data_IF_712807732438
#
_entry.id   IF_712807732438
#
_cell.length_a   1.000
_cell.length_b   1.000
_cell.length_c   1.000
_cell.angle_alpha   90.00
_cell.angle_beta   90.00
_cell.angle_gamma   90.00
#
_symmetry.space_group_name_H-M   'P 1'
#
loop_
_entity.id
_entity.type
_entity.pdbx_description
1 polymer ?
#
# COMPACT_ATOMS: atom_id res chain seq x y z
N UNK A 1 -4.89 -3.12 24.40
CA UNK A 1 -5.33 -4.21 24.14
C UNK A 1 -4.28 -4.49 23.33
N UNK A 2 -3.38 -5.54 23.58
CA UNK A 2 -1.85 -6.31 22.58
C UNK A 2 -2.88 -6.73 21.17
N UNK A 3 -2.12 -6.47 19.98
CA UNK A 3 -2.41 -6.79 18.73
C UNK A 3 -2.64 -8.46 18.64
N UNK A 4 -1.37 -9.25 19.59
CA UNK A 4 -1.83 -10.47 19.65
C UNK A 4 -2.43 -11.47 20.44
N UNK A 5 -3.63 -10.74 20.89
CA UNK A 5 -4.77 -10.96 21.36
C UNK A 5 -6.14 -11.18 20.71
N UNK A 6 -5.77 -9.88 20.10
CA UNK A 6 -7.14 -9.91 18.62
C UNK A 6 -6.82 -10.80 17.66
N UNK A 7 -5.54 -10.91 17.16
CA UNK A 7 -5.46 -11.47 15.89
C UNK A 7 -5.22 -13.49 16.11
N UNK A 8 -5.25 -14.23 15.21
CA UNK A 8 -5.96 -15.50 15.59
C UNK A 8 -6.42 -15.67 14.34
N UNK A 9 -6.52 -17.35 14.40
CA UNK A 9 -7.07 -17.98 13.03
C UNK A 9 -8.42 -17.53 12.45
N UNK A 10 -8.60 -17.19 11.08
CA UNK A 10 -9.24 -16.72 10.76
C UNK A 10 -10.53 -17.71 11.02
N UNK A 11 -11.88 -17.80 11.49
CA UNK A 11 -13.13 -18.32 11.27
C UNK A 11 -12.86 -18.31 13.20
N UNK A 12 -12.19 -18.61 13.85
CA UNK A 12 -11.96 -18.68 15.63
C UNK A 12 -12.76 -17.24 15.96
N UNK A 13 -13.53 -17.62 17.26
CA UNK A 13 -14.48 -16.87 17.83
C UNK A 13 -13.58 -16.11 19.09
N UNK A 14 -13.87 -15.06 19.35
CA UNK A 14 -13.21 -14.27 20.85
C UNK A 14 -14.49 -13.86 21.17
N UNK A 15 -14.44 -13.05 22.30
CA UNK A 15 -15.46 -12.52 23.33
C UNK A 15 -14.33 -11.14 23.81
N UNK A 16 -15.19 -10.31 23.49
CA UNK A 16 -14.32 -8.68 24.06
C UNK A 16 -15.62 -8.20 24.86
N UNK A 17 -14.91 -7.72 26.29
CA UNK A 17 -15.53 -6.75 26.97
C UNK A 17 -15.12 -5.89 26.43
N UNK A 18 -16.57 -4.75 26.19
CA UNK A 18 -16.35 -3.00 26.12
C UNK A 18 -17.09 -2.37 26.83
N UNK A 19 -16.59 -1.46 27.56
CA UNK A 19 -17.31 -0.08 28.26
C UNK A 19 -17.46 0.78 27.48
N UNK A 20 -18.55 1.72 27.06
CA UNK A 20 -19.15 1.86 26.35
C UNK A 20 -19.13 3.57 27.07
N UNK A 21 -19.28 4.67 26.02
CA UNK A 21 -18.87 5.96 27.07
C UNK A 21 -20.02 6.16 28.00
N UNK A 22 -20.66 6.65 28.71
CA UNK A 22 -22.27 6.70 29.66
C UNK A 22 -22.23 5.32 30.20
N UNK A 23 -21.62 4.27 30.28
CA UNK A 23 -21.93 2.64 30.81
C UNK A 23 -20.70 2.62 31.68
N UNK A 24 -21.26 1.78 32.75
CA UNK A 24 -20.56 1.26 33.88
C UNK A 24 -20.00 -0.41 33.84
N UNK A 25 -21.21 -0.76 32.91
CA UNK A 25 -20.89 -2.10 33.29
C UNK A 25 -20.33 -2.74 31.64
N UNK A 26 -19.20 -3.57 31.84
CA UNK A 26 -18.93 -4.06 30.51
C UNK A 26 -19.70 -4.70 29.82
N UNK A 27 -20.32 -4.77 28.50
CA UNK A 27 -20.64 -5.55 27.76
C UNK A 27 -20.22 -6.61 26.80
N UNK A 28 -19.94 -7.80 26.98
CA UNK A 28 -19.37 -8.80 26.27
C UNK A 28 -19.65 -8.69 24.65
N UNK A 29 -18.86 -9.10 23.65
CA UNK A 29 -19.16 -9.04 22.79
C UNK A 29 -18.35 -10.03 22.02
N UNK A 30 -19.29 -11.14 21.50
CA UNK A 30 -18.89 -11.98 20.49
C UNK A 30 -18.20 -11.83 19.03
N UNK A 31 -17.03 -11.83 18.32
CA UNK A 31 -16.23 -11.59 17.25
C UNK A 31 -15.66 -12.75 16.55
N UNK A 32 -15.87 -12.62 15.40
CA UNK A 32 -15.46 -14.15 14.57
C UNK A 32 -14.20 -13.25 13.61
N UNK A 33 -13.40 -13.78 13.74
CA UNK A 33 -12.23 -13.29 13.27
C UNK A 33 -12.42 -13.67 12.00
N UNK A 34 -12.36 -12.36 11.16
CA UNK A 34 -11.93 -12.42 9.58
C UNK A 34 -10.83 -12.59 9.10
N UNK A 35 -10.96 -13.99 7.63
CA UNK A 35 -9.03 -13.75 6.88
C UNK A 35 -9.03 -11.97 6.62
N UNK A 36 -7.63 -11.80 6.70
CA UNK A 36 -7.02 -11.12 5.99
C UNK A 36 -7.08 -10.99 4.19
N UNK A 37 -8.56 -10.98 3.90
CA UNK A 37 -8.84 -10.72 2.04
C UNK A 37 -9.56 -9.33 2.01
N UNK A 38 -8.78 -8.25 2.80
CA UNK A 38 -9.11 -7.16 2.45
C UNK A 38 -8.66 -6.59 1.26
N UNK A 39 -9.37 -6.10 -0.08
CA UNK A 39 -8.77 -5.21 -0.86
C UNK A 39 -7.59 -4.56 -0.74
N UNK A 40 -5.94 -4.44 -0.53
CA UNK A 40 -5.04 -3.43 -0.35
C UNK A 40 -5.13 -2.01 -1.01
N UNK A 41 -6.47 -2.27 -2.35
CA UNK A 41 -6.79 -0.87 -2.68
C UNK A 41 -8.29 -0.93 -2.37
N UNK A 42 -8.55 -0.27 -1.36
CA UNK A 42 -10.07 0.22 -1.27
C UNK A 42 -11.03 0.78 -1.88
N UNK A 43 -9.96 1.74 -2.62
CA UNK A 43 -10.70 2.39 -3.56
C UNK A 43 -9.53 3.59 -4.37
N UNK A 44 -10.47 3.41 -5.62
CA UNK A 44 -9.77 4.35 -6.77
C UNK A 44 -11.06 4.64 -7.47
N UNK A 45 -10.29 6.02 -8.14
CA UNK A 45 -11.53 7.16 -8.39
C UNK A 45 -10.96 8.24 -8.95
N UNK A 46 -11.80 9.60 -9.80
CA UNK A 46 -11.77 10.63 -10.20
C UNK A 46 -11.39 11.68 -8.52
N UNK A 47 -10.54 12.38 -8.43
CA UNK A 47 -10.68 13.58 -7.69
C UNK A 47 -11.60 14.81 -8.19
N UNK A 48 -10.49 15.06 -9.42
CA UNK A 48 -10.86 16.06 -10.25
C UNK A 48 -11.08 16.01 -11.72
N UNK A 49 -11.77 16.29 -12.29
CA UNK A 49 -11.52 16.24 -13.72
C UNK A 49 -10.62 15.54 -14.83
N UNK A 50 -9.47 15.57 -14.26
CA UNK A 50 -8.08 15.34 -14.76
C UNK A 50 -7.22 14.65 -13.72
N UNK A 51 -7.50 14.31 -12.44
CA UNK A 51 -6.87 13.73 -11.92
C UNK A 51 -7.62 12.61 -10.74
N UNK A 52 -6.85 11.72 -10.99
CA UNK A 52 -7.18 10.22 -10.29
C UNK A 52 -6.31 10.07 -8.90
N UNK A 53 -7.19 9.42 -8.16
CA UNK A 53 -6.93 8.75 -6.70
C UNK A 53 -6.82 7.34 -6.40
N UNK A 54 -5.51 6.52 -6.04
CA UNK A 54 -5.76 5.19 -5.25
C UNK A 54 -5.45 5.50 -4.10
N UNK A 55 -5.67 4.66 -3.38
CA UNK A 55 -6.30 4.53 -1.96
C UNK A 55 -4.83 3.32 -1.79
N UNK A 56 -3.58 2.74 -1.36
CA UNK A 56 -3.67 1.61 -0.91
C UNK A 56 -3.10 1.62 0.69
N UNK A 57 -3.47 0.61 1.25
CA UNK A 57 -3.88 0.47 2.67
C UNK A 57 -2.60 -0.21 3.13
N UNK A 58 -1.89 -1.39 2.25
CA UNK A 58 -1.45 -2.30 2.94
C UNK A 58 -0.46 -3.12 1.59
N UNK A 59 1.00 -3.26 2.10
CA UNK A 59 1.75 -4.18 0.78
C UNK A 59 1.16 -5.66 0.85
N UNK A 60 0.38 -5.92 0.98
CA UNK A 60 -0.18 -7.39 1.12
C UNK A 60 0.30 -7.68 -0.63
N UNK A 61 -0.12 -8.78 -0.85
CA UNK A 61 0.28 -9.96 -2.11
C UNK A 61 -0.85 -9.00 -3.11
N UNK A 62 -0.48 -9.09 -4.33
CA UNK A 62 -0.57 -8.49 -5.23
C UNK A 62 -1.40 -7.18 -5.39
N UNK A 63 -0.46 -6.27 -4.55
CA UNK A 63 -0.68 -4.99 -4.12
C UNK A 63 -0.16 -4.05 -5.41
N UNK A 64 1.01 -4.19 -6.01
CA UNK A 64 1.38 -3.71 -7.09
C UNK A 64 0.75 -4.34 -8.54
N UNK A 65 0.09 -5.02 -8.66
CA UNK A 65 -0.63 -5.72 -9.66
C UNK A 65 -2.09 -4.58 -9.20
N UNK A 66 -2.95 -4.34 -8.35
CA UNK A 66 -3.86 -3.54 -8.00
C UNK A 66 -3.68 -2.83 -8.05
N UNK A 67 -2.77 -1.45 -7.96
CA UNK A 67 -2.15 -0.39 -8.16
C UNK A 67 -2.16 -0.02 -9.69
N UNK A 68 -1.78 -1.14 -10.33
CA UNK A 68 -1.81 -1.25 -11.76
C UNK A 68 -2.77 -1.28 -12.25
N UNK A 69 -4.14 -2.02 -11.92
CA UNK A 69 -5.04 -2.42 -12.50
C UNK A 69 -5.83 -0.53 -12.14
N UNK A 70 -5.83 -0.46 -10.75
CA UNK A 70 -6.39 0.50 -10.22
C UNK A 70 -6.26 1.97 -11.70
N UNK A 71 -4.50 2.15 -11.71
CA UNK A 71 -4.22 3.12 -12.66
C UNK A 71 -4.81 2.82 -14.37
N UNK A 72 -4.69 1.50 -14.68
CA UNK A 72 -5.28 1.29 -16.31
C UNK A 72 -6.98 1.65 -16.09
N UNK A 73 -7.57 1.65 -14.78
CA UNK A 73 -9.27 1.99 -15.19
C UNK A 73 -9.27 3.15 -15.05
N UNK A 74 -8.59 3.83 -14.51
CA UNK A 74 -8.41 4.90 -14.36
C UNK A 74 -8.36 6.07 -15.90
N UNK A 75 -7.32 5.36 -16.61
CA UNK A 75 -7.00 5.70 -17.90
C UNK A 75 -7.81 5.87 -18.82
N UNK A 76 -8.57 4.11 -19.01
CA UNK A 76 -9.74 3.91 -19.48
C UNK A 76 -10.93 4.37 -19.60
N UNK A 77 -11.29 4.89 -18.14
CA UNK A 77 -12.32 5.45 -18.11
C UNK A 77 -12.27 7.20 -18.17
N UNK A 78 -11.48 7.78 -17.81
CA UNK A 78 -11.09 8.90 -17.98
C UNK A 78 -9.88 9.31 -19.19
N UNK A 79 -10.25 9.56 -20.64
CA UNK A 79 -9.05 9.67 -21.43
C UNK A 79 -8.24 10.83 -21.21
N UNK A 80 -8.33 11.77 -20.34
CA UNK A 80 -7.74 13.18 -20.61
C UNK A 80 -7.32 13.07 -18.95
N UNK A 81 -6.81 12.05 -18.51
CA UNK A 81 -6.25 11.52 -16.66
C UNK A 81 -4.78 12.52 -17.34
N UNK A 82 -4.41 12.91 -16.16
CA UNK A 82 -2.82 14.28 -16.44
C UNK A 82 -2.41 13.40 -15.33
N UNK A 83 -2.82 13.14 -14.48
CA UNK A 83 -2.10 12.73 -12.68
C UNK A 83 -2.95 11.86 -12.09
N UNK A 84 -2.30 11.54 -11.38
CA UNK A 84 -2.65 10.49 -9.96
C UNK A 84 -1.84 10.72 -8.73
N UNK A 85 -2.84 10.59 -7.64
CA UNK A 85 -2.22 10.78 -6.35
C UNK A 85 -2.68 9.22 -6.07
N UNK A 86 -1.32 8.65 -5.25
CA UNK A 86 -1.02 7.54 -4.75
C UNK A 86 -1.21 7.71 -3.12
N UNK A 87 -2.54 7.41 -2.82
CA UNK A 87 -2.15 8.06 -1.03
C UNK A 87 -1.84 6.54 -0.01
N UNK A 88 -0.85 6.64 0.72
CA UNK A 88 0.03 5.82 1.04
C UNK A 88 -0.29 6.37 3.04
N UNK A 89 -0.98 7.01 3.38
CA UNK A 89 -1.24 7.45 4.82
C UNK A 89 -1.76 6.28 5.33
N UNK A 90 -1.68 6.27 6.92
CA UNK A 90 -1.89 4.80 7.85
C UNK A 90 -0.85 3.63 7.34
N UNK A 91 -0.22 3.53 6.12
CA UNK A 91 0.01 2.94 5.47
C UNK A 91 1.54 2.19 6.01
N UNK A 92 1.35 1.13 6.98
CA UNK A 92 2.45 0.65 8.12
C UNK A 92 3.40 -0.35 7.00
N UNK A 93 3.17 -0.38 5.95
CA UNK A 93 4.07 -1.13 5.16
C UNK A 93 3.73 -2.51 4.50
N UNK A 94 4.45 -3.59 4.96
CA UNK A 94 4.50 -4.70 4.52
C UNK A 94 5.52 -5.67 3.23
N UNK A 95 4.96 -6.33 2.24
CA UNK A 95 6.20 -7.24 1.91
C UNK A 95 6.75 -6.10 0.68
N UNK A 96 8.21 -6.39 1.04
CA UNK A 96 9.00 -6.06 0.35
C UNK A 96 8.90 -5.58 -1.51
N UNK A 97 8.86 -6.77 -1.83
CA UNK A 97 8.46 -7.56 -3.24
C UNK A 97 7.45 -6.64 -3.78
N UNK A 98 6.26 -6.19 -2.70
CA UNK A 98 4.86 -5.23 -3.09
C UNK A 98 5.40 -3.98 -3.15
N UNK A 99 6.55 -3.08 -2.55
CA UNK A 99 6.77 -2.26 -2.29
C UNK A 99 7.38 -1.98 -4.06
N UNK A 100 8.35 -3.05 -4.41
CA UNK A 100 8.92 -2.95 -5.95
C UNK A 100 8.16 -3.33 -6.78
N UNK A 101 7.12 -4.00 -6.89
CA UNK A 101 6.07 -4.17 -8.00
C UNK A 101 5.08 -2.96 -8.01
N UNK A 102 4.91 -1.98 -7.23
CA UNK A 102 4.12 -1.02 -7.01
C UNK A 102 5.03 0.07 -7.53
N UNK A 103 6.39 0.26 -6.85
CA UNK A 103 7.51 1.72 -7.58
C UNK A 103 7.59 0.98 -9.16
N UNK A 104 7.30 -0.44 -9.52
CA UNK A 104 7.42 -0.84 -11.30
C UNK A 104 5.96 -0.28 -11.87
N UNK A 105 4.99 0.00 -11.24
CA UNK A 105 3.66 0.93 -11.51
C UNK A 105 4.47 1.71 -12.86
N UNK A 106 5.44 2.58 -12.36
CA UNK A 106 5.50 3.96 -12.75
C UNK A 106 7.24 4.18 -13.13
N UNK A 107 7.83 3.05 -13.00
CA UNK A 107 9.21 3.51 -13.52
C UNK A 107 9.89 2.48 -14.52
N UNK A 108 10.68 2.64 -14.92
CA UNK A 108 11.21 1.52 -15.97
C UNK A 108 11.95 -0.04 -15.35
N UNK A 109 11.64 -1.26 -16.06
CA UNK A 109 12.52 -2.17 -15.66
C UNK A 109 13.73 -1.99 -15.85
N UNK A 110 14.82 -2.57 -14.71
CA UNK A 110 15.73 -3.00 -14.38
C UNK A 110 16.34 -1.54 -13.43
N UNK A 111 15.61 -1.05 -13.26
CA UNK A 111 15.52 0.38 -11.87
C UNK A 111 15.90 -0.36 -11.05
N UNK A 112 16.69 0.56 -10.11
CA UNK A 112 17.01 0.17 -8.82
C UNK A 112 16.12 0.79 -7.61
N UNK A 113 15.33 -0.04 -7.13
CA UNK A 113 14.64 0.34 -6.14
C UNK A 113 14.81 0.38 -4.68
N UNK A 114 15.65 -0.89 -3.81
CA UNK A 114 15.84 -0.88 -2.94
C UNK A 114 17.20 -1.32 -2.12
N UNK A 115 18.02 -1.14 -2.17
CA UNK A 115 19.03 -2.30 -1.69
C UNK A 115 19.54 -2.29 -0.13
N UNK A 116 19.05 -3.77 0.45
CA UNK A 116 19.50 -4.09 1.71
C UNK A 116 20.98 -4.08 2.21
N UNK A 117 21.60 -3.44 3.13
CA UNK A 117 22.68 -3.56 3.75
C UNK A 117 22.89 -4.51 4.86
N UNK A 118 23.75 -5.42 5.39
CA UNK A 118 24.14 -6.29 5.80
C UNK A 118 25.34 -6.42 6.53
N UNK A 119 25.65 -7.01 7.87
CA UNK A 119 26.68 -6.76 8.54
C UNK A 119 27.96 -7.29 7.64
N UNK A 120 27.47 -9.10 6.87
CA UNK A 120 28.16 -9.61 6.24
C UNK A 120 28.10 -8.89 4.64
N UNK A 121 28.08 -8.52 3.85
CA UNK A 121 28.70 -7.91 2.70
C UNK A 121 28.39 -8.52 1.77
N UNK A 122 28.26 -9.76 1.78
CA UNK A 122 27.73 -10.98 1.00
C UNK A 122 26.31 -10.87 0.77
N UNK A 123 26.14 -10.45 1.69
CA UNK A 123 24.39 -10.71 1.99
C UNK A 123 23.70 -9.20 1.50
N UNK A 124 24.53 -8.70 0.91
CA UNK A 124 23.81 -7.27 0.43
C UNK A 124 23.57 -7.68 -0.46
N UNK A 125 21.78 -7.01 -0.59
CA UNK A 125 21.04 -7.50 -2.26
C UNK A 125 20.75 -5.69 -2.66
N UNK A 126 20.58 -6.12 -4.00
CA UNK A 126 20.13 -5.03 -4.49
C UNK A 126 18.80 -5.70 -5.48
N UNK A 127 18.08 -4.52 -5.67
CA UNK A 127 16.61 -5.21 -5.91
C UNK A 127 16.05 -4.42 -6.58
N UNK A 128 15.62 -4.64 -8.07
CA UNK A 128 15.22 -4.20 -8.72
C UNK A 128 13.95 -4.23 -9.37
N UNK A 129 13.28 -3.36 -10.44
CA UNK A 129 12.11 -3.83 -11.06
C UNK A 129 11.85 -4.75 -12.48
N UNK A 130 11.58 -5.51 -12.53
CA UNK A 130 11.66 -6.23 -13.63
C UNK A 130 10.93 -6.37 -14.96
N UNK A 131 9.01 -5.18 -14.82
CA UNK A 131 8.42 -5.42 -15.96
C UNK A 131 8.60 -4.41 -16.47
N UNK A 132 7.45 -4.16 -17.35
CA UNK A 132 7.39 -2.58 -17.93
C UNK A 132 6.62 -2.18 -17.35
N UNK A 133 6.46 -0.64 -17.11
CA UNK A 133 5.46 0.18 -16.41
C UNK A 133 4.33 0.31 -17.22
N UNK A 134 3.31 0.51 -16.13
CA UNK A 134 2.00 1.13 -16.36
C UNK A 134 2.08 2.28 -17.77
N UNK A 135 2.96 3.49 -16.77
CA UNK A 135 2.90 4.83 -17.25
C UNK A 135 3.91 5.07 -16.33
N UNK A 136 4.94 5.85 -17.58
CA UNK A 136 6.39 6.86 -17.15
C UNK A 136 5.98 7.81 -16.76
N UNK A 137 5.24 8.40 -17.62
CA UNK A 137 5.06 10.01 -17.74
C UNK A 137 3.79 10.72 -16.97
N UNK A 138 2.87 9.68 -16.69
CA UNK A 138 2.01 10.37 -15.33
C UNK A 138 2.38 11.27 -14.63
N UNK A 139 1.90 12.27 -14.15
CA UNK A 139 1.83 13.10 -13.03
C UNK A 139 2.18 12.17 -11.81
N UNK A 140 2.76 12.13 -10.86
CA UNK A 140 2.66 11.15 -9.23
C UNK A 140 2.53 12.35 -8.80
N UNK A 141 1.55 12.05 -7.83
CA UNK A 141 2.05 12.83 -5.87
C UNK A 141 1.38 11.34 -5.33
N UNK A 142 2.92 11.26 -4.26
CA UNK A 142 2.52 9.84 -3.03
C UNK A 142 2.53 10.99 -1.98
N UNK A 143 0.99 11.01 -1.10
CA UNK A 143 1.25 11.52 -0.13
C UNK A 143 1.33 10.44 0.89
N UNK A 144 1.66 10.69 2.25
CA UNK A 144 1.92 9.52 3.26
C UNK A 144 2.04 10.58 4.73
N UNK A 145 1.65 10.14 5.84
CA UNK A 145 1.64 10.86 7.34
C UNK A 145 2.60 10.10 7.90
N UNK A 146 2.58 10.08 9.58
CA UNK A 146 3.49 9.63 10.86
C UNK A 146 3.00 8.33 10.62
N UNK A 147 2.44 7.50 10.27
CA UNK A 147 1.77 6.30 10.09
C UNK A 147 2.56 5.74 8.83
N UNK A 148 2.80 6.07 7.94
CA UNK A 148 3.49 5.82 6.91
C UNK A 148 4.84 5.11 7.00
N UNK A 149 4.90 3.34 6.59
CA UNK A 149 6.60 3.20 7.14
C UNK A 149 6.67 1.78 5.86
N UNK A 150 8.26 1.47 6.58
CA UNK A 150 8.84 0.73 5.66
C UNK A 150 8.56 0.66 4.17
N UNK A 151 7.91 -0.21 3.59
CA UNK A 151 7.02 -0.27 1.99
C UNK A 151 6.68 0.79 1.63
N UNK A 152 6.20 1.05 2.48
CA UNK A 152 5.73 2.92 1.92
C UNK A 152 6.66 4.05 1.93
N UNK A 153 7.63 3.88 3.21
CA UNK A 153 9.06 4.61 3.03
C UNK A 153 9.50 4.24 1.68
N UNK A 154 9.73 2.79 1.43
CA UNK A 154 10.12 2.23 -0.28
C UNK A 154 9.44 3.27 -1.05
N UNK A 155 8.76 3.36 -1.52
CA UNK A 155 7.51 3.92 -2.09
C UNK A 155 7.96 5.11 -2.70
N UNK A 156 7.75 6.13 -1.12
CA UNK A 156 7.81 7.43 -1.73
C UNK A 156 9.12 7.77 -1.54
N UNK A 157 10.82 7.20 -1.28
CA UNK A 157 11.34 7.31 -1.46
C UNK A 157 12.25 7.24 -2.65
N UNK A 158 11.87 6.27 -3.40
CA UNK A 158 11.91 5.89 -5.13
C UNK A 158 11.33 7.06 -5.76
N UNK A 159 10.02 7.27 -5.21
CA UNK A 159 8.95 8.16 -6.29
C UNK A 159 9.98 9.56 -6.25
N UNK A 160 10.21 10.58 -5.00
CA UNK A 160 10.61 11.58 -4.67
C UNK A 160 11.68 12.14 -5.23
N UNK A 161 12.75 10.60 -5.80
CA UNK A 161 14.09 10.91 -6.96
C UNK A 161 13.80 10.44 -8.07
N UNK A 162 12.65 9.52 -8.23
CA UNK A 162 12.71 9.13 -9.58
C UNK A 162 12.00 10.56 -10.87
N UNK A 163 10.90 11.18 -9.94
CA UNK A 163 10.24 12.46 -11.09
C UNK A 163 11.08 13.25 -11.51
N UNK A 164 12.57 13.28 -11.57
CA UNK A 164 12.99 14.56 -11.82
C UNK A 164 13.00 14.44 -13.54
N UNK A 165 12.05 15.14 -14.37
CA UNK A 165 12.05 15.35 -15.45
C UNK A 165 11.41 16.35 -15.67
#
# INVERSE_FOLDING_TARGET
MSWDIISGIPGSEMNIDIVRPGETEPQNIKITRGGMDGKNVPYSGMVDKTIGYISLTTFTRDAGHNVAEALRDLKTQTPDLQGVILDLRGNGGGLLHEAINVCNVFIPAEETVVTTRSKVVESDQKYKTRNEPVDQTIHLVVIIDENSASASEIVSGVMAISTAV
#
